data_IF_493839983740
#
_entry.id   IF_493839983740
#
_cell.length_a   1.000
_cell.length_b   1.000
_cell.length_c   1.000
_cell.angle_alpha   90.00
_cell.angle_beta   90.00
_cell.angle_gamma   90.00
#
_symmetry.space_group_name_H-M   'P 1'
#
loop_
_entity.id
_entity.type
_entity.pdbx_description
1 polymer ?
#
# COMPACT_ATOMS: atom_id res chain seq x y z
N UNK A 1 -18.95 16.96 13.17
CA UNK A 1 -18.30 15.48 12.86
C UNK A 1 -16.45 15.54 13.85
N UNK A 2 -16.49 14.91 14.30
CA UNK A 2 -14.91 15.19 15.12
C UNK A 2 -14.36 14.17 14.71
N UNK A 3 -12.69 14.90 14.50
CA UNK A 3 -11.60 14.39 14.13
C UNK A 3 -11.14 12.91 14.66
N UNK A 4 -11.14 11.54 14.56
CA UNK A 4 -10.69 10.39 14.84
C UNK A 4 -9.13 9.70 14.78
N UNK A 5 -8.64 9.11 15.63
CA UNK A 5 -7.64 8.65 15.10
C UNK A 5 -7.90 7.24 14.47
N UNK A 6 -7.54 7.02 12.95
CA UNK A 6 -7.81 6.12 12.04
C UNK A 6 -7.10 4.94 11.64
N UNK A 7 -5.86 5.75 11.37
CA UNK A 7 -4.48 5.16 10.89
C UNK A 7 -3.46 5.26 11.98
N UNK A 8 -2.75 3.99 12.41
CA UNK A 8 -1.55 4.08 12.96
C UNK A 8 -0.55 4.16 12.44
N UNK A 9 0.61 4.68 13.33
CA UNK A 9 2.31 4.58 12.84
C UNK A 9 2.40 3.12 12.27
N UNK A 10 2.22 2.17 12.14
CA UNK A 10 2.87 1.35 11.27
C UNK A 10 2.21 1.43 9.67
N UNK A 11 0.96 1.56 9.95
CA UNK A 11 0.18 1.38 8.44
C UNK A 11 0.58 3.10 7.41
N UNK A 12 0.64 4.05 8.58
CA UNK A 12 0.87 5.62 7.65
C UNK A 12 2.51 5.47 7.51
N UNK A 13 3.85 5.06 8.36
CA UNK A 13 5.09 4.63 8.06
C UNK A 13 5.47 3.65 6.90
N UNK A 14 4.61 2.81 7.01
CA UNK A 14 4.75 1.56 6.25
C UNK A 14 4.33 1.90 4.44
N UNK A 15 3.32 2.97 4.38
CA UNK A 15 2.84 3.33 3.07
C UNK A 15 3.55 4.07 2.72
N UNK A 16 4.07 5.13 2.92
CA UNK A 16 5.19 6.22 2.64
C UNK A 16 6.44 5.44 2.76
N UNK A 17 7.10 4.49 3.11
CA UNK A 17 7.95 3.67 2.89
C UNK A 17 7.85 3.40 1.33
N UNK A 18 6.82 2.42 1.14
CA UNK A 18 6.32 1.40 0.11
C UNK A 18 5.99 2.78 -1.36
N UNK A 19 5.76 3.77 -1.10
CA UNK A 19 5.90 5.05 -1.74
C UNK A 19 7.02 5.68 -2.41
N UNK A 20 8.27 5.85 -1.34
CA UNK A 20 9.20 5.59 -1.71
C UNK A 20 10.51 4.98 -1.98
N UNK A 21 10.03 3.30 -1.81
CA UNK A 21 10.81 2.76 -1.92
C UNK A 21 10.46 1.98 -3.60
N UNK A 22 8.99 2.32 -4.06
CA UNK A 22 8.79 1.89 -5.30
C UNK A 22 9.27 2.89 -6.02
N UNK A 23 9.08 4.36 -5.98
CA UNK A 23 9.28 5.33 -7.09
C UNK A 23 10.98 4.91 -6.99
N UNK A 24 11.74 4.48 -5.70
CA UNK A 24 13.40 4.69 -6.17
C UNK A 24 13.14 3.36 -6.89
N UNK A 25 12.65 2.67 -6.65
CA UNK A 25 13.33 1.12 -7.63
C UNK A 25 12.72 1.84 -9.03
N UNK A 26 11.66 2.09 -9.38
CA UNK A 26 10.94 2.61 -10.33
C UNK A 26 11.85 3.26 -11.08
N UNK A 27 12.76 4.51 -10.36
CA UNK A 27 13.38 5.34 -11.55
C UNK A 27 15.09 4.51 -11.62
N UNK A 28 15.20 3.59 -10.56
CA UNK A 28 16.96 3.02 -11.04
C UNK A 28 16.57 1.77 -11.47
N UNK A 29 15.21 0.76 -12.25
CA UNK A 29 15.37 -0.14 -12.76
C UNK A 29 16.09 -0.53 -14.41
N UNK A 30 16.50 0.72 -14.64
CA UNK A 30 17.24 0.74 -15.98
C UNK A 30 18.32 0.91 -16.18
N UNK A 31 18.92 0.51 -14.67
CA UNK A 31 20.57 1.47 -14.84
C UNK A 31 21.12 0.25 -13.90
N UNK A 32 22.64 -0.13 -14.41
CA UNK A 32 23.40 -0.91 -14.10
C UNK A 32 24.35 -0.61 -12.62
N UNK A 33 24.36 0.60 -12.84
CA UNK A 33 24.72 1.47 -11.84
C UNK A 33 24.33 2.00 -10.22
N UNK A 34 23.04 1.66 -10.85
CA UNK A 34 21.96 1.55 -9.49
C UNK A 34 21.20 0.07 -8.84
N UNK A 35 21.82 -1.11 -9.63
CA UNK A 35 21.57 -2.60 -9.91
C UNK A 35 21.14 -2.69 -8.22
N UNK A 36 22.32 -2.11 -7.34
CA UNK A 36 22.17 -2.60 -5.56
C UNK A 36 21.13 -1.90 -4.88
N UNK A 37 20.88 -0.19 -5.50
CA UNK A 37 19.96 0.53 -4.82
C UNK A 37 18.54 -0.01 -5.17
N UNK A 38 18.35 -0.31 -6.84
CA UNK A 38 17.20 -1.15 -7.12
C UNK A 38 16.56 -1.84 -6.40
N UNK A 39 17.73 -3.05 -5.85
CA UNK A 39 17.98 -4.31 -5.27
C UNK A 39 17.28 -3.96 -3.68
N UNK A 40 17.79 -2.72 -3.42
CA UNK A 40 17.43 -2.64 -1.50
C UNK A 40 16.14 -1.79 -1.69
N UNK A 41 15.77 -0.79 -2.54
CA UNK A 41 14.59 -0.47 -2.81
C UNK A 41 13.23 -1.48 -2.86
N UNK A 42 13.76 -2.17 -4.07
CA UNK A 42 13.00 -3.80 -4.36
C UNK A 42 12.34 -4.73 -2.80
N UNK A 43 13.77 -5.16 -1.98
CA UNK A 43 13.86 -5.81 -1.22
C UNK A 43 12.46 -4.98 0.55
N UNK A 44 12.72 -3.36 0.61
CA UNK A 44 12.13 -2.49 1.05
C UNK A 44 10.77 -2.45 0.70
N UNK A 45 10.13 -2.87 -0.26
CA UNK A 45 8.94 -2.53 -0.64
C UNK A 45 8.18 -4.34 -0.36
N UNK A 46 9.17 -5.57 -0.59
CA UNK A 46 8.92 -6.48 -0.28
C UNK A 46 8.65 -6.55 1.26
N UNK A 47 9.39 -6.42 2.42
CA UNK A 47 9.23 -6.33 3.89
C UNK A 47 8.30 -5.48 4.41
N UNK A 48 8.03 -4.46 3.87
CA UNK A 48 6.88 -4.24 3.84
C UNK A 48 5.41 -4.07 3.75
N UNK A 49 5.70 -4.98 2.76
CA UNK A 49 4.16 -5.58 1.86
C UNK A 49 4.31 -7.12 3.04
N UNK A 50 4.91 -7.81 3.19
CA UNK A 50 4.90 -8.60 4.08
C UNK A 50 4.24 -8.43 5.49
N UNK A 51 5.13 -7.13 5.61
CA UNK A 51 4.63 -6.51 7.33
C UNK A 51 3.12 -6.40 7.14
N UNK A 52 2.81 -5.97 6.45
CA UNK A 52 1.20 -5.24 6.01
C UNK A 52 0.48 -6.60 6.20
N UNK A 53 0.79 -7.73 5.27
CA UNK A 53 0.00 -8.81 4.99
C UNK A 53 -0.12 -9.38 6.52
N UNK A 54 0.57 -9.65 7.53
CA UNK A 54 0.65 -10.07 8.90
C UNK A 54 -0.28 -8.70 9.49
N UNK A 55 -0.07 -7.36 9.39
CA UNK A 55 -0.52 -6.72 10.11
C UNK A 55 -2.56 -6.34 9.41
N UNK A 56 -2.48 -6.96 8.58
CA UNK A 56 -3.45 -7.20 7.67
C UNK A 56 -4.71 -7.58 8.66
N UNK A 57 -4.15 -8.97 9.37
CA UNK A 57 -4.51 -9.60 9.84
C UNK A 57 -5.13 -9.43 11.88
N UNK A 58 -3.95 -9.13 12.11
CA UNK A 58 -3.45 -8.87 13.60
C UNK A 58 -3.99 -7.48 14.42
N UNK A 59 -3.65 -6.43 12.67
CA UNK A 59 -3.33 -5.10 13.08
C UNK A 59 -4.56 -4.25 13.83
N UNK A 60 -4.71 -3.17 13.84
CA UNK A 60 -5.46 -2.49 14.44
C UNK A 60 -6.94 -2.48 13.26
N UNK A 61 -8.20 -1.23 13.53
CA UNK A 61 -9.62 -1.92 13.07
C UNK A 61 -9.36 -1.80 11.70
N UNK A 62 -8.88 -0.50 11.33
CA UNK A 62 -8.95 0.30 9.74
C UNK A 62 -8.13 -0.72 9.40
N UNK A 63 -6.99 -1.42 9.38
CA UNK A 63 -5.53 -2.24 9.00
C UNK A 63 -6.02 -3.67 8.58
N UNK A 64 -7.17 -4.19 9.50
CA UNK A 64 -7.52 -5.34 9.02
C UNK A 64 -8.48 -5.45 7.49
N UNK A 65 -8.00 -6.29 7.05
CA UNK A 65 -8.30 -6.95 5.64
C UNK A 65 -9.94 -6.89 5.58
N UNK A 66 -10.41 -7.62 6.73
CA UNK A 66 -11.95 -7.77 7.03
C UNK A 66 -12.49 -6.43 7.50
N UNK A 67 -12.13 -5.38 7.43
CA UNK A 67 -12.59 -4.15 7.62
C UNK A 67 -12.62 -3.65 6.44
N UNK A 68 -12.28 -3.68 5.05
CA UNK A 68 -12.24 -3.16 4.19
C UNK A 68 -12.42 -4.02 3.19
N UNK A 69 -11.90 -5.20 2.86
CA UNK A 69 -12.10 -6.31 1.62
C UNK A 69 -13.66 -6.62 1.80
N UNK A 70 -14.28 -6.24 0.95
CA UNK A 70 -16.05 -6.50 0.68
C UNK A 70 -16.19 -6.84 -1.04
N UNK A 71 -17.20 -7.93 -0.57
CA UNK A 71 -17.77 -8.37 -2.27
C UNK A 71 -17.74 -7.51 -3.63
N UNK A 72 -17.63 -7.99 -4.65
CA UNK A 72 -17.75 -7.05 -5.97
C UNK A 72 -18.92 -6.17 -6.06
N UNK A 73 -20.07 -6.63 -5.22
CA UNK A 73 -21.21 -5.86 -5.33
C UNK A 73 -21.14 -4.30 -4.48
N UNK A 74 -20.25 -4.50 -3.45
CA UNK A 74 -20.16 -3.27 -2.95
C UNK A 74 -19.21 -2.08 -3.61
N UNK A 75 -18.24 -2.45 -4.44
CA UNK A 75 -17.36 -1.88 -5.29
C UNK A 75 -18.58 -1.30 -6.11
N UNK A 76 -19.35 -1.88 -6.79
CA UNK A 76 -19.90 -1.45 -7.77
C UNK A 76 -21.14 -0.26 -7.40
N UNK A 77 -22.19 -0.44 -6.16
CA UNK A 77 -22.82 0.18 -5.12
C UNK A 77 -21.70 1.86 -4.92
N UNK A 78 -20.72 1.23 -4.87
CA UNK A 78 -19.85 2.66 -4.28
C UNK A 78 -19.28 3.77 -5.31
N UNK A 79 -19.12 2.64 -6.18
CA UNK A 79 -18.55 3.51 -7.69
C UNK A 79 -19.82 3.95 -8.07
N UNK A 80 -21.16 3.28 -8.30
CA UNK A 80 -22.46 3.83 -8.93
C UNK A 80 -22.74 5.32 -8.13
N UNK A 81 -22.39 4.92 -6.71
CA UNK A 81 -22.39 5.96 -5.39
C UNK A 81 -22.48 7.16 -5.89
N UNK A 82 -21.08 7.15 -5.83
CA UNK A 82 -19.97 8.26 -6.13
C UNK A 82 -20.29 9.31 -7.72
N UNK A 83 -20.82 8.38 -8.61
CA UNK A 83 -21.19 8.83 -9.70
C UNK A 83 -22.52 9.72 -9.22
N UNK A 84 -23.35 9.23 -8.56
CA UNK A 84 -24.49 9.99 -8.38
C UNK A 84 -24.77 10.97 -7.30
N UNK A 85 -23.82 11.11 -6.56
CA UNK A 85 -23.20 11.63 -5.39
C UNK A 85 -23.96 11.93 -4.55
N UNK A 86 -24.32 10.18 -3.94
CA UNK A 86 -25.04 9.85 -3.01
C UNK A 86 -24.06 8.06 -2.18
N UNK A 87 -22.80 8.67 -1.96
CA UNK A 87 -21.59 7.87 -1.68
C UNK A 87 -21.86 7.53 -0.17
N UNK A 88 -21.68 6.21 0.31
CA UNK A 88 -21.59 6.17 1.78
C UNK A 88 -20.29 6.42 2.17
N UNK A 89 -19.77 7.21 3.63
CA UNK A 89 -18.47 7.82 3.84
C UNK A 89 -18.14 6.79 5.05
N UNK A 90 -17.06 6.08 4.77
CA UNK A 90 -16.40 5.18 5.03
C UNK A 90 -15.07 6.01 6.37
N UNK A 91 -14.91 5.53 7.28
CA UNK A 91 -14.08 5.66 8.23
C UNK A 91 -12.45 5.09 7.99
N UNK A 92 -12.54 3.96 7.15
CA UNK A 92 -11.27 3.12 6.81
C UNK A 92 -10.98 3.11 5.18
N UNK A 93 -10.86 2.77 4.76
CA UNK A 93 -10.79 2.12 2.98
C UNK A 93 -12.08 2.13 2.94
N UNK A 94 -12.55 2.87 1.55
CA UNK A 94 -13.94 2.41 0.68
C UNK A 94 -13.81 0.78 -0.30
N UNK A 95 -14.61 0.52 -0.79
CA UNK A 95 -14.32 -0.89 -1.15
C UNK A 95 -13.75 -0.51 -2.41
N UNK A 96 -13.69 0.23 -3.07
CA UNK A 96 -13.11 0.21 -4.44
C UNK A 96 -11.15 0.34 -3.97
N UNK A 97 -10.87 1.00 -3.17
CA UNK A 97 -9.77 1.82 -2.68
C UNK A 97 -8.84 0.48 -1.71
N UNK A 98 -9.83 -0.78 -1.15
CA UNK A 98 -9.85 -2.16 -0.66
C UNK A 98 -9.01 -3.00 -1.40
N UNK A 99 -9.65 -3.14 -2.78
CA UNK A 99 -9.71 -4.05 -3.77
C UNK A 99 -7.75 -3.13 -4.39
N UNK A 100 -8.14 -1.81 -4.47
CA UNK A 100 -7.03 -1.54 -5.37
C UNK A 100 -5.60 -1.84 -3.93
N UNK A 101 -5.78 -1.84 -2.91
CA UNK A 101 -4.61 -2.35 -1.75
C UNK A 101 -4.74 -3.21 -1.76
N UNK A 102 -5.71 -4.45 -2.19
CA UNK A 102 -5.10 -5.89 -2.44
C UNK A 102 -4.19 -6.08 -3.99
N UNK A 103 -4.58 -5.52 -5.15
CA UNK A 103 -3.86 -5.76 -6.25
C UNK A 103 -2.42 -5.43 -6.11
N UNK A 104 -2.57 -3.82 -5.39
CA UNK A 104 -0.90 -3.53 -5.01
C UNK A 104 -0.02 -4.60 -3.92
N UNK A 105 -1.07 -4.82 -3.45
CA UNK A 105 0.01 -6.17 -2.42
C UNK A 105 0.00 -7.47 -3.02
N UNK A 106 -0.72 -7.72 -3.86
CA UNK A 106 -0.23 -9.30 -5.04
C UNK A 106 0.72 -8.50 -5.74
N UNK A 107 0.54 -7.81 -6.65
CA UNK A 107 1.60 -6.99 -7.86
C UNK A 107 3.10 -7.05 -7.18
N UNK A 108 3.01 -6.35 -5.83
CA UNK A 108 4.30 -6.13 -5.39
C UNK A 108 5.00 -7.12 -4.95
N UNK A 109 3.91 -8.17 -4.19
CA UNK A 109 4.49 -9.67 -4.31
C UNK A 109 5.53 -10.08 -5.44
N UNK A 110 4.71 -10.18 -6.24
CA UNK A 110 4.72 -10.63 -7.51
C UNK A 110 6.34 -10.06 -8.19
N UNK A 111 6.20 -8.88 -8.29
CA UNK A 111 7.54 -7.67 -9.00
C UNK A 111 8.70 -8.23 -7.96
N UNK A 112 7.87 -8.72 -6.81
CA UNK A 112 9.44 -8.63 -5.79
C UNK A 112 10.05 -9.71 -6.08
N UNK A 113 9.29 -10.94 -5.77
CA UNK A 113 9.89 -12.03 -6.13
C UNK A 113 10.47 -12.97 -7.71
N UNK A 114 9.62 -12.16 -8.82
CA UNK A 114 10.56 -11.91 -10.30
C UNK A 114 11.82 -11.13 -9.80
N UNK A 115 11.64 -10.20 -9.43
CA UNK A 115 12.90 -8.84 -9.49
C UNK A 115 14.31 -9.54 -8.72
N UNK A 116 13.76 -10.50 -7.61
CA UNK A 116 15.06 -11.38 -6.44
C UNK A 116 15.36 -12.39 -7.36
N UNK A 117 14.53 -12.98 -8.14
CA UNK A 117 15.02 -14.48 -9.25
C UNK A 117 15.87 -13.67 -10.28
N UNK A 118 15.70 -12.57 -10.92
CA UNK A 118 16.58 -11.99 -12.03
C UNK A 118 18.02 -11.41 -11.42
N UNK A 119 17.93 -11.01 -10.20
CA UNK A 119 18.96 -10.18 -9.64
C UNK A 119 19.65 -11.44 -9.32
N UNK A 120 19.18 -13.00 -8.85
CA UNK A 120 19.97 -14.07 -8.87
C UNK A 120 20.25 -14.18 -9.72
N UNK A 121 20.22 -14.30 -11.20
CA UNK A 121 20.50 -14.35 -12.87
C UNK A 121 19.75 -15.50 -12.89
N UNK A 122 18.84 -16.01 -12.13
CA UNK A 122 17.67 -16.93 -12.50
C UNK A 122 16.91 -17.25 -13.46
N UNK A 123 16.32 -17.72 -14.73
CA UNK A 123 15.49 -17.44 -15.22
C UNK A 123 15.74 -16.77 -16.80
N UNK A 124 16.44 -15.97 -17.11
CA UNK A 124 16.99 -15.57 -18.29
C UNK A 124 15.89 -14.41 -18.62
N UNK A 125 16.16 -14.35 -19.86
CA UNK A 125 15.22 -12.45 -20.41
C UNK A 125 13.72 -12.64 -20.21
N UNK A 126 13.32 -14.14 -20.44
CA UNK A 126 11.77 -13.85 -19.98
C UNK A 126 11.47 -13.79 -18.55
N UNK A 127 12.33 -14.09 -18.11
CA UNK A 127 11.73 -13.02 -16.34
C UNK A 127 11.89 -12.01 -16.25
N UNK A 128 12.65 -11.54 -16.46
CA UNK A 128 13.01 -9.79 -17.07
C UNK A 128 11.93 -9.18 -17.25
N UNK A 129 11.39 -9.68 -18.74
CA UNK A 129 9.98 -9.04 -19.00
C UNK A 129 9.04 -9.28 -18.14
N UNK A 130 8.94 -10.42 -17.75
CA UNK A 130 7.88 -10.85 -16.55
C UNK A 130 7.57 -9.76 -15.52
N UNK A 131 9.06 -9.79 -15.03
CA UNK A 131 9.29 -8.32 -13.99
C UNK A 131 8.85 -7.05 -14.38
N UNK A 132 9.06 -6.56 -15.27
CA UNK A 132 9.16 -5.00 -16.14
C UNK A 132 7.19 -5.13 -16.31
N UNK A 133 6.75 -6.22 -16.77
CA UNK A 133 5.28 -6.40 -16.87
C UNK A 133 4.79 -6.21 -15.49
N UNK A 134 4.78 -7.10 -14.69
CA UNK A 134 4.50 -6.83 -13.40
C UNK A 134 4.62 -5.42 -12.94
N UNK A 135 5.82 -4.67 -12.93
CA UNK A 135 6.31 -3.57 -12.01
C UNK A 135 5.63 -2.49 -13.21
N UNK A 136 5.28 -2.42 -14.32
CA UNK A 136 4.42 -1.45 -14.92
C UNK A 136 2.95 -1.70 -15.01
N UNK A 137 2.15 -3.22 -14.09
CA UNK A 137 0.73 -3.14 -13.82
C UNK A 137 0.55 -2.40 -12.51
N UNK A 138 1.62 -2.67 -11.56
CA UNK A 138 1.81 -1.75 -10.27
C UNK A 138 1.97 -0.22 -10.40
N UNK A 139 2.32 -0.14 -11.24
CA UNK A 139 2.68 1.19 -11.89
C UNK A 139 1.05 1.93 -12.22
N UNK A 140 0.67 1.05 -12.69
CA UNK A 140 -0.99 2.19 -13.62
C UNK A 140 -1.56 1.21 -12.54
N UNK A 141 -2.11 0.31 -11.44
CA UNK A 141 -2.94 0.00 -10.02
C UNK A 141 -2.53 1.57 -9.57
N UNK A 142 -1.21 1.65 -8.88
CA UNK A 142 -1.29 2.38 -8.28
C UNK A 142 -1.35 4.56 -8.56
N UNK A 143 -1.33 4.42 -9.96
CA UNK A 143 -1.90 5.47 -10.87
C UNK A 143 -3.78 5.70 -10.63
N UNK A 144 -4.18 4.24 -10.90
CA UNK A 144 -5.70 4.19 -10.41
C UNK A 144 -6.04 4.71 -8.79
N UNK A 145 -5.01 4.27 -8.24
CA UNK A 145 -5.02 4.62 -6.49
C UNK A 145 -5.06 5.89 -6.00
N UNK A 146 -4.51 6.88 -7.05
CA UNK A 146 -3.87 7.88 -6.32
C UNK A 146 -5.23 8.82 -7.36
N UNK A 147 -5.43 8.07 -8.36
CA UNK A 147 -6.91 9.17 -9.03
C UNK A 147 -8.22 8.90 -8.05
N UNK A 148 -8.22 7.78 -7.54
CA UNK A 148 -9.49 7.16 -6.38
C UNK A 148 -9.06 8.17 -5.23
N UNK A 149 -8.45 8.61 -4.43
CA UNK A 149 -7.94 8.97 -3.20
C UNK A 149 -8.21 10.68 -4.16
N UNK A 150 -7.94 11.33 -5.15
CA UNK A 150 -7.69 12.20 -5.38
C UNK A 150 -9.69 12.60 -5.70
N UNK A 151 -10.13 12.05 -6.15
CA UNK A 151 -11.78 11.70 -6.27
C UNK A 151 -12.56 11.65 -5.31
N UNK A 152 -11.97 10.83 -4.54
CA UNK A 152 -13.01 10.56 -3.00
C UNK A 152 -12.45 11.62 -2.19
N UNK A 153 -11.29 12.33 -1.91
CA UNK A 153 -11.08 13.57 -1.46
C UNK A 153 -11.90 14.28 -1.87
N UNK A 154 -11.90 14.97 -3.28
CA UNK A 154 -12.91 15.96 -3.74
C UNK A 154 -14.62 15.92 -3.29
N UNK A 155 -15.05 14.38 -3.42
CA UNK A 155 -16.31 14.30 -2.93
C UNK A 155 -16.53 13.88 -1.62
N UNK A 156 -16.13 13.74 -0.64
CA UNK A 156 -16.06 13.89 0.40
C UNK A 156 -15.47 15.06 1.16
N UNK A 157 -15.20 15.74 0.77
CA UNK A 157 -14.74 17.00 1.10
C UNK A 157 -13.74 16.82 2.51
N UNK A 158 -12.77 16.00 2.08
CA UNK A 158 -12.08 15.34 3.33
C UNK A 158 -10.31 15.38 2.47
N UNK A 159 -9.40 15.66 2.85
CA UNK A 159 -8.08 15.74 2.61
C UNK A 159 -7.74 14.34 3.24
N UNK A 160 -7.77 13.50 2.42
CA UNK A 160 -7.18 11.50 2.64
C UNK A 160 -5.91 11.73 2.84
N UNK A 161 -4.96 12.69 1.28
CA UNK A 161 -3.58 12.66 1.51
C UNK A 161 -3.15 13.11 2.90
N UNK A 162 -3.45 14.17 3.57
CA UNK A 162 -3.30 14.76 4.68
C UNK A 162 -3.82 13.40 5.72
N UNK A 163 -5.04 12.69 5.96
CA UNK A 163 -5.02 11.43 6.78
C UNK A 163 -3.87 10.73 6.90
N UNK A 164 -3.33 10.32 5.83
CA UNK A 164 -1.94 9.15 5.85
C UNK A 164 -0.98 9.82 6.54
N UNK A 165 -0.86 11.33 6.46
CA UNK A 165 0.03 12.08 7.03
C UNK A 165 -0.26 12.26 8.85
N UNK A 166 -1.46 12.23 9.39
CA UNK A 166 -1.93 12.59 10.57
C UNK A 166 -2.19 11.69 11.02
N UNK A 167 -2.91 10.59 10.60
CA UNK A 167 -3.60 9.28 10.79
C UNK A 167 -5.10 9.63 11.71
N UNK A 168 -5.74 10.90 11.42
CA UNK A 168 -6.73 11.43 11.45
C UNK A 168 -7.49 11.81 10.92
N UNK A 169 -8.67 11.11 10.49
CA UNK A 169 -10.12 11.63 10.31
C UNK A 169 -11.27 12.24 10.84
N UNK A 170 -12.46 12.73 9.85
CA UNK A 170 -13.83 12.99 10.34
C UNK A 170 -14.04 11.84 10.16
N UNK A 171 -15.03 11.37 11.68
CA UNK A 171 -15.92 10.28 12.30
C UNK A 171 -16.37 9.99 13.24
N UNK A 172 -17.27 9.33 13.50
CA UNK A 172 -17.56 8.97 15.11
C UNK A 172 -16.92 8.65 16.30
N UNK A 173 -16.91 9.19 17.87
CA UNK A 173 -15.81 8.47 18.62
C UNK A 173 -15.47 7.20 18.37
N UNK A 174 -16.94 6.56 18.65
CA UNK A 174 -16.73 4.06 18.29
C UNK A 174 -16.10 4.18 17.21
N UNK A 175 -15.34 5.02 15.85
CA UNK A 175 -15.01 4.22 15.01
C UNK A 175 -13.63 4.52 15.39
N UNK A 176 -12.98 5.25 16.61
CA UNK A 176 -11.39 5.65 16.74
C UNK A 176 -10.80 4.13 16.95
N UNK A 177 -9.68 4.12 16.38
CA UNK A 177 -8.52 3.12 17.06
C UNK A 177 -8.04 3.37 18.31
N UNK A 178 -8.02 2.51 19.30
CA UNK A 178 -7.37 2.65 20.68
C UNK A 178 -6.17 3.22 20.80
N UNK A 179 -4.79 2.74 19.92
CA UNK A 179 -3.52 3.43 19.88
C UNK A 179 -3.12 3.82 18.77
N UNK A 180 -2.11 4.48 18.60
CA UNK A 180 -1.27 4.52 17.55
C UNK A 180 -0.31 3.85 17.18
N UNK A 181 0.38 2.50 18.14
CA UNK A 181 0.61 1.45 18.33
C UNK A 181 2.53 2.05 18.10
N UNK A 182 3.26 2.69 19.04
CA UNK A 182 4.55 3.06 18.25
C UNK A 182 5.52 2.00 18.69
N UNK A 183 5.40 1.04 19.34
CA UNK A 183 6.19 0.20 19.54
C UNK A 183 6.22 -1.13 18.27
N UNK A 184 5.13 -0.69 17.32
CA UNK A 184 4.77 -1.77 16.27
C UNK A 184 5.76 -1.36 15.12
N UNK A 185 5.68 0.21 14.86
CA UNK A 185 6.64 0.87 14.02
C UNK A 185 8.12 0.35 14.52
N UNK A 186 8.20 0.89 15.56
CA UNK A 186 10.00 0.23 15.74
C UNK A 186 10.11 -1.25 15.06
N UNK A 187 9.25 -2.55 15.44
CA UNK A 187 9.67 -3.89 15.03
C UNK A 187 9.51 -3.69 13.19
N UNK A 188 8.06 -2.84 12.77
CA UNK A 188 8.16 -2.60 11.10
C UNK A 188 9.83 -2.33 10.50
N UNK A 189 10.02 -1.44 10.91
CA UNK A 189 11.43 -0.44 10.88
C UNK A 189 12.39 -1.93 10.87
N UNK A 190 12.91 -2.30 11.76
CA UNK A 190 14.05 -3.33 11.87
C UNK A 190 13.54 -4.48 11.15
N UNK A 191 12.29 -5.09 10.80
CA UNK A 191 11.84 -5.74 9.77
C UNK A 191 12.42 -5.74 8.39
N UNK A 192 11.86 -4.48 7.95
CA UNK A 192 12.05 -4.03 6.39
C UNK A 192 13.79 -3.66 6.31
N UNK A 193 14.36 -3.08 6.83
CA UNK A 193 15.83 -3.41 7.25
C UNK A 193 16.34 -4.44 7.29
N UNK A 194 15.95 -5.61 7.68
CA UNK A 194 16.55 -7.06 7.39
C UNK A 194 16.17 -7.54 6.47
N UNK A 195 14.81 -7.51 5.64
CA UNK A 195 14.38 -7.70 4.40
C UNK A 195 15.56 -7.20 2.90
N UNK A 196 15.19 -5.83 3.26
CA UNK A 196 16.37 -5.20 2.17
C UNK A 196 17.19 -5.51 2.22
N UNK A 197 18.22 -6.02 3.27
CA UNK A 197 19.80 -6.01 3.07
C UNK A 197 19.79 -8.13 2.43
N UNK A 198 18.73 -8.61 3.13
CA UNK A 198 18.69 -9.95 2.88
C UNK A 198 18.45 -10.14 1.42
N UNK A 199 17.50 -9.15 0.60
CA UNK A 199 17.19 -9.69 -0.65
C UNK A 199 17.89 -8.64 -1.52
N UNK A 200 19.18 -7.97 -0.93
CA UNK A 200 19.77 -7.22 -1.76
C UNK A 200 21.09 -7.94 -1.88
N UNK A 201 21.00 -9.46 -1.14
CA UNK A 201 22.59 -10.61 -1.39
C UNK A 201 22.32 -11.31 -2.57
#
# INVERSE_FOLDING_TARGET
>A
MNKILVWDWPVRVGHWLLVGAFALAWITGDSEEWRLVHAFAGGTVVGVILFRLLWGFVGTRHARFVSFVRGPGAVLDYVFGLLRGDESKYAGHNAAGGWAIVALLVLGLLTGASGWLVYQDMGGEWLEEVHEALASGMLAVAALHVAGVVVSSLAHRENLVRAMFTGLKQGRPDEAIAGARPLVLVVLLGWVVACAWWLAR
#
